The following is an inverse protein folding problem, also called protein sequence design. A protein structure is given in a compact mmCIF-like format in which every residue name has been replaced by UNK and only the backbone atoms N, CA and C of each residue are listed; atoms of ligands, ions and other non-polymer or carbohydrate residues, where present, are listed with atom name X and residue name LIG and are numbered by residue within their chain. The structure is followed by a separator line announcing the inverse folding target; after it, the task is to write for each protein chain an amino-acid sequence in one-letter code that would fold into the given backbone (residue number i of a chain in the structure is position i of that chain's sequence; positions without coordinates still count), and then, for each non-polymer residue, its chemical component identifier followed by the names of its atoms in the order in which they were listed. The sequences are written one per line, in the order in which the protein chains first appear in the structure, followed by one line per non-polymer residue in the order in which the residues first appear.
data_IF_301394428477
#
_entry.id   IF_301394428477
#
_cell.length_a   1.000
_cell.length_b   1.000
_cell.length_c   1.000
_cell.angle_alpha   90.00
_cell.angle_beta   90.00
_cell.angle_gamma   90.00
#
_symmetry.space_group_name_H-M   'P 1'
#
loop_
_entity.id
_entity.type
_entity.pdbx_description
1 polymer ?
#
# COMPACT_ATOMS: atom_id res chain seq x y z
N UNK A 1 10.70 -8.04 -5.37
CA UNK A 1 9.39 -9.02 -6.02
C UNK A 1 8.37 -8.53 -4.82
N UNK A 2 7.31 -7.88 -5.64
CA UNK A 2 5.67 -8.21 -5.25
C UNK A 2 5.78 -9.78 -4.80
N UNK A 3 5.38 -9.98 -3.66
CA UNK A 3 5.08 -11.36 -3.11
C UNK A 3 3.75 -11.89 -4.18
N UNK A 4 3.36 -13.05 -4.74
CA UNK A 4 2.37 -13.94 -5.30
C UNK A 4 0.80 -13.73 -4.37
N UNK A 5 1.46 -13.48 -2.91
CA UNK A 5 0.38 -12.75 -2.02
C UNK A 5 -0.08 -11.34 -1.99
N UNK A 6 0.95 -10.51 -2.61
CA UNK A 6 0.35 -8.94 -2.37
C UNK A 6 -0.22 -9.07 -3.72
N UNK A 7 0.18 -9.01 -4.78
CA UNK A 7 -0.79 -9.83 -6.17
C UNK A 7 -1.97 -9.76 -6.06
N UNK A 8 -1.93 -11.49 -5.31
CA UNK A 8 -3.84 -11.52 -5.12
C UNK A 8 -4.73 -10.39 -4.32
N UNK A 9 -3.75 -10.18 -3.12
CA UNK A 9 -4.69 -9.12 -2.58
C UNK A 9 -4.75 -7.82 -3.31
N UNK A 10 -4.13 -7.21 -3.90
CA UNK A 10 -4.03 -5.97 -4.99
C UNK A 10 -5.01 -6.28 -6.40
N UNK A 11 -5.58 -7.37 -6.64
CA UNK A 11 -6.03 -7.86 -7.65
C UNK A 11 -7.43 -8.17 -7.23
N UNK A 12 -7.57 -8.76 -5.84
CA UNK A 12 -9.13 -8.49 -5.22
C UNK A 12 -9.32 -7.24 -4.36
N UNK A 13 -8.72 -6.02 -3.93
CA UNK A 13 -9.30 -4.94 -4.26
C UNK A 13 -9.42 -4.37 -5.69
N UNK A 14 -8.47 -4.31 -6.91
CA UNK A 14 -8.73 -3.43 -8.08
C UNK A 14 -10.14 -4.30 -8.42
N UNK A 15 -10.36 -5.45 -8.41
CA UNK A 15 -11.66 -5.76 -8.66
C UNK A 15 -12.72 -5.15 -7.82
N UNK A 16 -12.74 -5.16 -6.62
CA UNK A 16 -13.69 -3.87 -5.79
C UNK A 16 -13.43 -2.53 -6.09
N UNK A 17 -12.30 -1.61 -7.11
CA UNK A 17 -12.55 -0.55 -7.08
C UNK A 17 -12.69 -0.41 -8.88
N UNK A 18 -12.23 -1.81 -9.58
CA UNK A 18 -12.74 -1.26 -11.19
C UNK A 18 -14.35 -0.94 -11.86
N UNK A 19 -15.47 -1.21 -10.95
CA UNK A 19 -16.79 -0.90 -11.38
C UNK A 19 -17.32 0.93 -10.74
N UNK A 20 -16.12 1.16 -10.00
CA UNK A 20 -16.29 2.38 -9.41
C UNK A 20 -15.22 3.37 -11.06
N UNK A 21 -14.73 3.17 -11.51
CA UNK A 21 -13.83 3.92 -12.79
C UNK A 21 -14.69 4.16 -13.96
N UNK A 22 -14.74 5.28 -14.39
CA UNK A 22 -15.32 5.36 -15.79
C UNK A 22 -14.71 4.39 -16.89
N UNK A 23 -16.28 3.90 -17.79
CA UNK A 23 -16.04 2.71 -18.53
C UNK A 23 -15.04 3.45 -20.06
N UNK A 24 -14.45 1.92 -19.61
CA UNK A 24 -13.25 3.15 -21.07
C UNK A 24 -12.84 4.01 -21.03
N UNK A 25 -12.38 4.77 -20.06
CA UNK A 25 -11.80 6.23 -19.53
C UNK A 25 -10.41 6.10 -19.23
N UNK A 26 -9.93 6.92 -19.78
CA UNK A 26 -8.03 7.14 -19.69
C UNK A 26 -7.78 7.20 -17.76
N UNK A 27 -7.21 6.69 -17.45
CA UNK A 27 -7.02 6.46 -16.07
C UNK A 27 -5.14 6.59 -15.70
N UNK A 28 -5.38 7.29 -14.92
CA UNK A 28 -4.10 7.38 -14.40
C UNK A 28 -3.68 6.26 -13.02
N UNK A 29 -2.78 5.38 -13.33
CA UNK A 29 -2.25 4.94 -12.11
C UNK A 29 -1.30 5.49 -11.58
N UNK A 30 -1.50 5.79 -10.14
CA UNK A 30 -0.36 6.80 -9.60
C UNK A 30 -0.10 5.43 -8.59
N UNK A 31 1.48 5.45 -8.50
CA UNK A 31 2.41 4.41 -7.69
C UNK A 31 2.16 2.80 -8.07
N UNK A 32 2.00 2.89 -9.10
CA UNK A 32 2.17 1.87 -10.32
C UNK A 32 3.06 0.58 -10.33
N UNK A 33 3.71 0.66 -9.46
CA UNK A 33 5.31 0.06 -8.80
C UNK A 33 5.30 -1.34 -9.81
N UNK A 34 5.09 -2.59 -10.32
CA UNK A 34 5.50 -3.52 -11.22
C UNK A 34 4.32 -3.20 -12.46
N UNK A 35 3.88 -2.37 -12.59
CA UNK A 35 2.31 -2.14 -13.51
C UNK A 35 1.74 -3.24 -13.46
N UNK A 36 1.26 -4.35 -12.57
CA UNK A 36 0.44 -5.26 -12.49
C UNK A 36 -1.14 -4.86 -12.51
N UNK A 37 -1.29 -3.81 -11.70
CA UNK A 37 -2.71 -3.75 -11.80
C UNK A 37 -2.49 -2.69 -13.05
N UNK A 38 -2.14 -1.50 -13.73
CA UNK A 38 -2.15 -1.38 -14.66
C UNK A 38 -2.87 -2.45 -15.85
N UNK A 39 -1.41 -3.12 -16.02
CA UNK A 39 -1.90 -4.38 -16.95
C UNK A 39 -3.54 -5.04 -17.07
N UNK A 40 -4.07 -5.57 -15.79
CA UNK A 40 -5.32 -6.01 -15.82
C UNK A 40 -6.38 -4.59 -16.18
N UNK A 41 -6.46 -3.76 -15.59
CA UNK A 41 -6.87 -2.49 -16.01
C UNK A 41 -7.29 -2.31 -17.87
N UNK A 42 -5.80 -2.69 -18.54
CA UNK A 42 -5.55 -2.27 -20.08
C UNK A 42 -6.08 -3.88 -20.33
N UNK A 43 -6.17 -4.83 -19.87
CA UNK A 43 -6.81 -5.72 -20.18
C UNK A 43 -8.56 -6.04 -20.23
N UNK A 44 -9.23 -4.88 -19.45
CA UNK A 44 -10.35 -5.00 -18.98
C UNK A 44 -10.93 -3.51 -19.95
N UNK A 45 -10.34 -3.03 -20.91
CA UNK A 45 -10.88 -2.00 -22.20
C UNK A 45 -10.43 -0.34 -21.51
N UNK A 46 -9.75 -0.08 -20.57
CA UNK A 46 -9.31 0.80 -19.82
C UNK A 46 -7.84 1.45 -20.83
N UNK A 47 -8.11 2.93 -21.01
CA UNK A 47 -6.85 3.79 -21.23
C UNK A 47 -5.98 3.98 -20.19
N UNK A 48 -4.59 3.24 -19.75
CA UNK A 48 -4.31 3.48 -18.34
C UNK A 48 -2.79 3.97 -19.23
N UNK A 49 -2.41 5.39 -18.33
CA UNK A 49 -1.36 5.74 -17.61
C UNK A 49 -0.39 5.35 -16.02
N UNK A 50 0.39 4.34 -16.87
CA UNK A 50 1.27 3.71 -15.54
C UNK A 50 2.19 5.27 -14.53
N UNK A 51 2.25 5.89 -13.63
CA UNK A 51 3.57 6.24 -13.12
C UNK A 51 3.96 6.26 -11.57
N UNK A 52 5.22 5.92 -11.73
CA UNK A 52 6.07 5.71 -9.96
C UNK A 52 7.36 6.37 -9.84
N UNK A 53 7.35 6.77 -8.89
CA UNK A 53 9.05 7.46 -8.12
C UNK A 53 10.11 6.55 -8.35
N UNK A 54 11.52 7.10 -8.74
CA UNK A 54 12.48 5.80 -9.65
C UNK A 54 12.64 4.77 -8.62
N UNK A 55 12.40 5.27 -7.12
CA UNK A 55 13.20 4.04 -6.46
C UNK A 55 12.22 2.37 -5.55
N UNK A 56 11.07 2.86 -6.43
CA UNK A 56 10.28 1.44 -6.50
C UNK A 56 10.11 0.78 -7.59
N UNK A 57 10.68 1.39 -8.68
CA UNK A 57 10.77 0.26 -10.29
C UNK A 57 11.83 -0.42 -9.76
N UNK A 58 13.10 -0.52 -9.28
CA UNK A 58 14.46 -0.95 -9.54
C UNK A 58 14.13 -2.60 -9.56
N UNK A 59 14.47 -3.51 -10.85
CA UNK A 59 14.75 -4.81 -11.13
C UNK A 59 13.65 -5.57 -10.68
N UNK A 60 12.27 -5.04 -11.22
CA UNK A 60 11.27 -6.25 -11.02
C UNK A 60 11.26 -6.63 -12.73
N UNK A 61 10.07 -7.84 -12.99
CA UNK A 61 9.29 -8.43 -14.10
C UNK A 61 7.76 -7.03 -14.44
N UNK A 62 8.38 -6.50 -15.53
CA UNK A 62 7.16 -4.76 -15.28
C UNK A 62 5.93 -5.89 -16.48
N UNK A 63 5.24 -5.79 -15.82
CA UNK A 63 3.67 -6.49 -16.37
C UNK A 63 3.08 -5.28 -17.71
N UNK A 64 3.35 -3.80 -17.08
CA UNK A 64 3.33 -2.93 -18.00
C UNK A 64 3.86 -2.01 -18.35
N UNK A 65 4.07 -0.62 -19.12
CA UNK A 65 5.14 0.36 -18.83
C UNK A 65 4.80 0.86 -18.01
N UNK A 66 5.96 1.87 -17.32
CA UNK A 66 5.59 2.80 -15.93
C UNK A 66 6.33 3.52 -16.33
N UNK A 67 5.98 4.92 -16.59
CA UNK A 67 6.81 6.22 -16.40
C UNK A 67 7.17 6.99 -14.94
N UNK A 68 8.23 7.41 -15.06
CA UNK A 68 9.12 7.65 -13.83
C UNK A 68 8.95 8.90 -13.67
N UNK A 69 8.65 9.44 -12.49
CA UNK A 69 8.57 10.92 -12.21
C UNK A 69 8.71 11.40 -10.90
N UNK A 70 9.49 12.62 -10.43
CA UNK A 70 10.37 13.04 -9.45
C UNK A 70 8.94 13.03 -7.99
N UNK A 71 8.16 12.47 -8.10
CA UNK A 71 7.56 12.33 -6.64
C UNK A 71 6.26 13.89 -6.49
N UNK A 72 6.75 14.62 -7.14
CA UNK A 72 6.10 15.98 -6.94
C UNK A 72 5.25 16.45 -8.08
N UNK A 73 5.74 16.41 -9.21
CA UNK A 73 5.03 17.15 -10.30
C UNK A 73 4.39 15.95 -11.53
N UNK A 74 3.53 15.58 -11.63
CA UNK A 74 2.99 15.18 -12.70
C UNK A 74 3.39 15.08 -13.92
N UNK A 75 3.89 14.19 -15.01
CA UNK A 75 4.60 15.01 -16.25
C UNK A 75 3.03 15.17 -17.22
N UNK A 76 2.01 15.25 -17.22
CA UNK A 76 0.67 15.11 -17.78
C UNK A 76 0.11 16.92 -17.93
N UNK A 77 -0.37 17.16 -18.94
CA UNK A 77 -1.13 18.48 -19.32
C UNK A 77 -2.55 17.96 -18.81
N UNK A 78 -3.30 19.56 -18.05
CA UNK A 78 -4.28 19.74 -17.25
C UNK A 78 -5.38 18.96 -18.27
N UNK A 79 -6.14 18.58 -17.06
CA UNK A 79 -7.41 17.34 -17.71
C UNK A 79 -7.34 15.92 -18.78
N UNK A 80 -6.37 15.50 -18.56
CA UNK A 80 -6.27 14.76 -19.18
C UNK A 80 -5.95 13.34 -18.84
N UNK A 81 -7.07 13.00 -17.93
CA UNK A 81 -7.35 11.78 -17.67
C UNK A 81 -8.79 11.84 -16.77
N UNK A 82 -9.51 10.94 -17.30
CA UNK A 82 -11.16 10.80 -16.48
C UNK A 82 -11.00 9.95 -15.33
N UNK A 83 -10.54 9.04 -14.70
CA UNK A 83 -10.06 8.79 -13.19
C UNK A 83 -8.29 8.75 -13.28
N UNK A 84 -8.19 8.95 -11.55
CA UNK A 84 -7.14 8.26 -10.82
C UNK A 84 -7.41 7.27 -9.89
N UNK A 85 -6.17 6.52 -10.26
CA UNK A 85 -6.91 5.03 -9.69
C UNK A 85 -4.90 5.04 -8.57
N UNK A 86 -5.30 4.77 -7.22
CA UNK A 86 -4.15 4.84 -6.86
C UNK A 86 -4.40 3.38 -5.45
N UNK A 87 -3.59 2.78 -5.19
CA UNK A 87 -3.45 1.16 -4.53
C UNK A 87 -2.46 1.42 -3.25
N UNK A 88 -2.67 1.60 -1.94
CA UNK A 88 -1.29 1.84 -0.97
C UNK A 88 -0.17 2.61 -1.36
N UNK A 89 -0.48 3.80 -1.58
CA UNK A 89 0.54 4.94 -2.09
C UNK A 89 0.68 6.13 -1.30
N UNK A 90 -0.56 6.42 -0.88
CA UNK A 90 -1.38 8.12 -0.38
C UNK A 90 -0.58 8.02 0.99
N UNK A 91 -0.22 7.01 1.46
CA UNK A 91 0.69 6.85 3.00
C UNK A 91 2.00 7.43 3.05
N UNK A 92 2.16 6.88 1.77
CA UNK A 92 3.92 7.07 1.61
C UNK A 92 4.44 8.21 1.01
N UNK A 93 3.38 9.02 0.35
CA UNK A 93 3.63 10.42 -0.10
C UNK A 93 3.84 11.58 0.64
N UNK A 94 5.19 12.08 0.69
CA UNK A 94 5.91 13.15 1.74
C UNK A 94 5.09 14.53 1.61
N UNK A 95 4.73 14.85 0.39
CA UNK A 95 4.03 15.74 -0.21
C UNK A 95 2.18 15.45 -0.36
N UNK A 96 1.72 15.49 0.91
CA UNK A 96 0.33 14.92 0.02
C UNK A 96 -0.20 16.36 -0.16
N UNK A 97 -0.04 17.16 -0.43
CA UNK A 97 -1.02 18.36 -0.34
C UNK A 97 -0.68 18.63 -1.45
N UNK A 98 0.51 18.64 -1.84
CA UNK A 98 0.94 19.11 -3.34
C UNK A 98 0.66 17.96 -5.08
N UNK A 99 1.23 16.95 -4.12
CA UNK A 99 0.52 15.59 -4.98
C UNK A 99 -1.15 15.94 -5.42
N UNK A 100 -2.09 16.08 -4.08
CA UNK A 100 -3.80 16.11 -4.14
C UNK A 100 -3.86 17.29 -5.26
N UNK A 101 -3.12 18.74 -5.37
CA UNK A 101 -3.04 19.63 -6.24
C UNK A 101 -3.23 19.26 -7.83
N UNK A 102 -1.87 18.75 -8.26
CA UNK A 102 -1.36 18.01 -9.12
C UNK A 102 -2.43 16.87 -10.05
N UNK A 103 -2.81 15.64 -8.75
CA UNK A 103 -4.17 14.81 -9.21
C UNK A 103 -5.83 15.85 -9.79
N UNK A 104 -5.75 16.91 -8.69
CA UNK A 104 -6.94 17.60 -8.79
C UNK A 104 -6.80 17.96 -10.18
N UNK A 105 -5.19 18.86 -10.73
CA UNK A 105 -5.17 19.68 -12.17
C UNK A 105 -5.08 18.55 -13.67
N UNK A 106 -4.81 17.28 -13.09
CA UNK A 106 -5.10 16.25 -14.60
C UNK A 106 -5.76 15.52 -14.67
N UNK A 107 -6.98 15.65 -13.46
CA UNK A 107 -8.24 15.16 -13.79
C UNK A 107 -9.32 16.33 -14.70
N UNK A 108 -9.99 15.38 -15.39
CA UNK A 108 -11.19 16.35 -16.06
C UNK A 108 -12.18 17.17 -15.53
N UNK A 109 -13.51 17.87 -16.27
CA UNK A 109 -13.87 18.11 -14.49
C UNK A 109 -15.12 17.34 -14.24
N UNK A 110 -15.46 16.31 -14.80
CA UNK A 110 -16.21 15.10 -14.56
C UNK A 110 -15.20 14.24 -13.94
N UNK A 111 -13.95 14.18 -13.79
CA UNK A 111 -13.07 13.32 -13.37
C UNK A 111 -12.87 12.78 -12.03
N UNK A 112 -12.46 11.71 -11.62
CA UNK A 112 -12.88 11.13 -10.33
C UNK A 112 -11.81 10.27 -9.65
N UNK A 113 -11.48 10.30 -8.69
CA UNK A 113 -10.31 9.65 -8.12
C UNK A 113 -10.41 8.51 -7.32
N UNK A 114 -10.29 7.31 -7.61
CA UNK A 114 -10.74 6.16 -6.42
C UNK A 114 -9.24 5.79 -6.00
N UNK A 115 -9.40 5.99 -4.24
CA UNK A 115 -7.98 5.55 -3.95
C UNK A 115 -8.44 4.18 -2.89
N UNK A 116 -7.71 3.04 -2.98
CA UNK A 116 -7.56 1.80 -1.65
C UNK A 116 -6.39 2.67 -0.86
N UNK A 117 -6.91 2.49 0.33
CA UNK A 117 -5.74 3.37 1.51
C UNK A 117 -6.02 2.17 2.80
N UNK A 118 -4.98 2.01 3.43
CA UNK A 118 -5.02 1.29 4.50
C UNK A 118 -5.65 2.15 5.73
N UNK A 119 -5.99 1.14 6.39
CA UNK A 119 -6.98 1.21 7.72
C UNK A 119 -6.54 1.17 9.04
N UNK A 120 -6.80 1.63 9.66
CA UNK A 120 -6.51 1.59 11.60
C UNK A 120 -6.64 0.04 11.90
N UNK A 121 -7.58 -0.85 11.42
CA UNK A 121 -7.80 -2.31 11.51
C UNK A 121 -6.35 -2.74 11.02
N UNK A 122 -6.16 -2.76 9.81
CA UNK A 122 -4.79 -3.29 9.20
C UNK A 122 -3.37 -2.57 10.19
N UNK A 123 -3.65 -1.43 10.45
CA UNK A 123 -2.31 -0.76 11.56
C UNK A 123 -2.67 -1.70 13.13
N UNK A 124 -3.82 -1.78 13.30
CA UNK A 124 -3.82 -2.15 14.63
C UNK A 124 -3.11 -3.70 14.87
N UNK A 125 -3.44 -4.46 13.69
CA UNK A 125 -3.22 -6.30 13.66
C UNK A 125 -2.18 -6.00 13.12
N UNK A 126 -1.41 -5.42 12.08
CA UNK A 126 0.32 -5.33 11.89
C UNK A 126 1.11 -5.03 13.06
N UNK A 127 0.65 -4.09 13.96
CA UNK A 127 1.72 -3.49 14.86
C UNK A 127 1.26 -4.37 16.48
N UNK A 128 0.38 -5.30 16.16
CA UNK A 128 0.27 -6.77 17.47
C UNK A 128 1.07 -7.69 16.98
N UNK A 129 0.82 -8.18 15.66
CA UNK A 129 1.57 -9.14 14.78
C UNK A 129 3.17 -8.70 14.83
N UNK A 130 3.76 -7.65 15.56
CA UNK A 130 4.73 -7.81 14.75
C UNK A 130 6.05 -8.43 15.97
N UNK A 131 5.84 -8.82 17.17
CA UNK A 131 6.27 -9.09 17.85
C UNK A 131 6.80 -11.11 17.20
N UNK A 132 5.38 -11.51 17.22
CA UNK A 132 5.36 -12.60 16.57
C UNK A 132 6.50 -12.70 15.19
N UNK A 133 6.54 -11.72 14.40
CA UNK A 133 7.34 -11.89 13.53
C UNK A 133 8.56 -11.67 13.57
N UNK A 134 8.90 -10.95 14.69
CA UNK A 134 10.20 -10.68 14.95
C UNK A 134 10.65 -12.33 15.80
N UNK A 135 10.19 -12.50 16.49
CA UNK A 135 10.27 -13.69 17.39
C UNK A 135 10.74 -15.10 16.12
N UNK A 136 9.82 -15.14 15.06
CA UNK A 136 9.82 -15.81 14.46
C UNK A 136 11.03 -15.46 13.09
N UNK A 137 11.48 -14.78 13.32
CA UNK A 137 12.74 -14.13 12.33
C UNK A 137 13.96 -14.91 12.93
N UNK A 138 14.06 -14.28 14.59
CA UNK A 138 15.17 -14.82 15.23
C UNK A 138 14.97 -16.16 15.43
N UNK A 139 14.08 -17.01 15.55
CA UNK A 139 14.15 -18.71 15.28
C UNK A 139 14.62 -19.07 13.85
N UNK A 140 14.04 -18.58 12.86
CA UNK A 140 14.66 -18.66 11.94
C UNK A 140 15.94 -18.36 11.14
N UNK A 141 16.84 -17.16 11.85
CA UNK A 141 18.23 -17.02 11.33
C UNK A 141 19.25 -17.81 12.50
N UNK A 142 18.33 -18.30 13.62
CA UNK A 142 19.65 -19.08 14.54
C UNK A 142 19.41 -21.02 13.93
N UNK A 143 18.34 -20.83 13.54
CA UNK A 143 18.23 -22.64 12.55
C UNK A 143 18.99 -22.28 10.98
N UNK A 144 19.23 -21.08 10.56
CA UNK A 144 20.22 -20.90 9.55
C UNK A 144 21.49 -21.04 9.55
N UNK A 145 22.19 -20.34 11.19
CA UNK A 145 23.02 -20.44 11.36
C UNK A 145 23.92 -21.79 11.52
N UNK A 146 22.55 -22.31 12.30
CA UNK A 146 23.57 -24.13 13.21
C UNK A 146 23.49 -24.78 11.78
N UNK A 147 22.77 -24.65 10.58
CA UNK A 147 22.77 -25.40 9.44
C UNK A 147 24.18 -24.93 8.31
N UNK A 148 24.48 -23.74 9.16
CA UNK A 148 25.95 -23.35 8.39
C UNK A 148 27.09 -24.11 9.15
N UNK A 149 27.11 -24.25 9.83
CA UNK A 149 28.21 -25.13 10.89
C UNK A 149 28.32 -25.82 10.21
N UNK A 150 28.03 -26.77 9.77
CA UNK A 150 28.39 -28.48 9.29
C UNK A 150 29.14 -27.88 7.72
N UNK A 151 29.53 -26.66 7.56
CA UNK A 151 30.42 -27.02 6.26
C UNK A 151 30.92 -25.41 6.69
N UNK A 152 32.26 -25.25 7.64
CA UNK A 152 33.65 -24.59 7.50
C UNK A 152 33.91 -24.65 8.89
N UNK A 153 35.04 -24.43 8.88
CA UNK A 153 36.13 -24.32 10.00
C UNK A 153 35.98 -22.51 10.43
N UNK A 154 36.41 -22.46 11.89
CA UNK A 154 36.86 -21.26 12.37
C UNK A 154 36.90 -19.93 11.93
N UNK A 155 36.07 -18.85 12.78
CA UNK A 155 36.27 -18.04 12.46
C UNK A 155 35.66 -17.32 13.72
N UNK A 156 36.28 -16.84 14.67
CA UNK A 156 35.81 -16.90 16.04
C UNK A 156 34.89 -15.78 16.39
N UNK A 157 33.47 -16.31 16.06
CA UNK A 157 32.47 -14.62 16.30
C UNK A 157 32.07 -14.74 17.90
N UNK A 158 32.53 -13.15 18.05
CA UNK A 158 32.71 -12.84 19.26
C UNK A 158 30.78 -12.91 19.89
N UNK A 159 30.83 -13.87 20.77
CA UNK A 159 29.50 -14.07 21.08
C UNK A 159 28.91 -12.54 22.16
N UNK A 160 29.52 -11.78 22.44
CA UNK A 160 29.27 -10.35 22.95
C UNK A 160 28.55 -9.64 21.93
N UNK A 161 28.54 -9.54 20.59
CA UNK A 161 28.31 -9.11 19.39
C UNK A 161 26.89 -9.52 19.22
N UNK A 162 27.06 -11.00 19.32
CA UNK A 162 25.50 -11.80 18.73
C UNK A 162 24.42 -11.22 19.82
N UNK A 163 24.88 -11.37 21.06
CA UNK A 163 24.26 -10.45 22.68
C UNK A 163 23.43 -8.93 21.96
N UNK A 164 24.59 -8.40 21.69
CA UNK A 164 24.38 -7.01 21.72
C UNK A 164 23.46 -6.79 20.29
N UNK A 165 23.42 -7.39 19.42
CA UNK A 165 22.56 -7.62 18.15
C UNK A 165 21.26 -8.31 18.42
N UNK A 166 21.04 -9.49 19.17
CA UNK A 166 19.67 -9.99 19.48
C UNK A 166 19.22 -8.75 20.47
N UNK A 167 19.63 -8.41 21.30
CA UNK A 167 18.83 -7.32 22.35
C UNK A 167 18.35 -6.02 21.37
N UNK A 168 19.26 -5.63 20.51
CA UNK A 168 18.85 -4.37 19.62
C UNK A 168 17.49 -5.08 18.99
N UNK A 169 17.98 -6.11 18.45
CA UNK A 169 16.76 -6.36 17.65
C UNK A 169 15.49 -7.09 18.25
N UNK A 170 15.36 -7.57 19.92
CA UNK A 170 14.68 -7.61 20.47
C UNK A 170 13.64 -6.28 20.67
N UNK A 171 14.24 -5.35 21.31
CA UNK A 171 14.13 -3.85 21.40
C UNK A 171 13.69 -3.46 19.84
N UNK A 172 13.74 -3.46 18.95
CA UNK A 172 12.99 -3.40 17.34
C UNK A 172 12.10 -4.23 17.26
N UNK A 173 12.26 -4.91 17.07
CA UNK A 173 10.94 -6.55 17.13
C UNK A 173 9.75 -5.78 18.43
N UNK A 174 10.12 -5.36 19.64
CA UNK A 174 9.03 -5.17 20.49
C UNK A 174 8.25 -3.98 19.78
N UNK A 175 8.34 -3.29 19.24
CA UNK A 175 7.84 -1.91 18.53
C UNK A 175 7.78 -1.68 16.97
N UNK A 176 6.54 -1.82 16.57
CA UNK A 176 6.16 -1.64 15.18
C UNK A 176 6.37 -0.72 14.69
N UNK A 177 7.65 -0.62 13.37
CA UNK A 177 8.11 1.02 12.61
C UNK A 177 6.71 1.47 12.76
N UNK A 178 6.92 3.22 12.18
CA UNK A 178 5.97 3.60 11.53
C UNK A 178 5.93 2.93 10.07
N UNK A 179 4.90 3.13 9.29
CA UNK A 179 4.38 2.66 8.01
C UNK A 179 4.09 3.64 6.97
N UNK A 180 3.56 4.95 7.57
CA UNK A 180 3.40 5.95 6.43
C UNK A 180 4.50 6.82 6.71
N UNK A 181 4.18 8.61 5.78
CA UNK A 181 5.54 8.83 5.97
C UNK A 181 4.79 10.33 6.90
N UNK A 182 3.81 10.00 6.93
CA UNK A 182 3.51 11.17 8.57
C UNK A 182 3.23 10.07 10.15
N UNK A 183 2.99 11.08 11.07
CA UNK A 183 2.64 10.74 12.24
C UNK A 183 4.10 9.93 12.70
N UNK A 184 3.20 8.86 13.89
CA UNK A 184 4.03 7.89 14.68
C UNK A 184 3.31 6.59 14.75
N UNK A 185 3.70 5.73 15.52
CA UNK A 185 2.82 4.34 15.64
C UNK A 185 1.36 4.48 16.32
N UNK A 186 1.45 5.71 17.00
CA UNK A 186 -0.08 5.86 17.61
C UNK A 186 -0.68 7.10 16.81
N UNK A 187 -0.48 7.72 16.45
CA UNK A 187 -1.21 8.71 15.08
C UNK A 187 -1.48 8.35 14.33
N UNK A 188 -0.17 7.05 13.95
CA UNK A 188 -0.86 6.54 12.57
C UNK A 188 -2.62 5.33 12.39
N UNK A 189 -2.98 5.30 13.74
CA UNK A 189 -4.16 4.67 13.90
C UNK A 189 -5.44 5.64 13.70
N UNK A 190 -4.69 6.94 13.60
CA UNK A 190 -6.09 8.47 13.60
C UNK A 190 -5.82 8.20 12.22
N UNK A 191 -4.74 8.38 11.38
CA UNK A 191 -4.54 8.79 10.29
C UNK A 191 -5.19 7.82 9.25
N UNK A 192 -5.12 6.77 9.39
CA UNK A 192 -5.44 5.53 8.91
C UNK A 192 -6.80 4.96 9.39
N UNK A 193 -7.47 6.12 9.73
CA UNK A 193 -8.67 6.12 10.42
C UNK A 193 -9.81 6.56 9.25
N UNK A 194 -11.22 6.28 9.04
CA UNK A 194 -12.30 6.99 8.25
C UNK A 194 -12.25 8.47 8.02
N UNK A 195 -12.13 8.63 9.35
CA UNK A 195 -12.29 10.16 9.73
C UNK A 195 -10.59 10.34 9.11
N UNK A 196 -9.63 10.08 9.55
CA UNK A 196 -8.45 10.80 9.42
C UNK A 196 -8.48 10.87 7.77
N UNK A 197 -9.01 9.95 6.70
CA UNK A 197 -8.20 9.83 5.72
C UNK A 197 -9.40 10.66 5.08
N UNK A 198 -10.85 10.75 5.20
CA UNK A 198 -11.88 11.61 5.19
C UNK A 198 -11.58 13.41 5.43
N UNK A 199 -10.45 14.01 6.42
CA UNK A 199 -10.28 14.97 6.69
C UNK A 199 -9.42 14.93 6.15
N UNK A 200 -7.94 14.47 5.67
CA UNK A 200 -6.94 15.37 4.61
C UNK A 200 -7.50 15.21 3.40
N UNK A 201 -8.44 13.96 2.88
CA UNK A 201 -8.77 14.69 1.48
C UNK A 201 -9.63 16.14 1.08
N UNK A 202 -10.72 16.30 2.30
CA UNK A 202 -11.84 17.17 2.83
C UNK A 202 -10.23 18.35 2.54
N UNK A 203 -9.61 18.62 3.74
CA UNK A 203 -8.65 19.60 3.26
C UNK A 203 -7.68 19.92 1.79
N UNK A 204 -7.95 19.33 1.54
CA UNK A 204 -7.08 19.05 -0.01
C UNK A 204 -8.02 19.80 -0.87
N UNK A 205 -9.19 19.54 -0.76
CA UNK A 205 -10.29 20.29 -2.25
C UNK A 205 -11.06 19.09 -1.95
N UNK A 206 -10.91 17.92 -1.60
CA UNK A 206 -12.05 16.70 -2.23
C UNK A 206 -13.49 16.83 -1.84
N UNK A 207 -13.83 16.52 -2.31
CA UNK A 207 -15.53 16.07 -2.04
C UNK A 207 -15.53 14.29 -1.84
N UNK A 208 -15.86 13.70 -0.44
CA UNK A 208 -15.70 12.00 -1.02
C UNK A 208 -17.27 12.06 -1.26
N UNK A 209 -17.83 11.51 -2.13
CA UNK A 209 -18.89 10.52 -2.70
C UNK A 209 -19.14 8.84 -2.13
N UNK A 210 -18.01 8.22 -2.15
CA UNK A 210 -18.08 7.40 -1.36
C UNK A 210 -17.39 6.69 -0.27
N UNK A 211 -17.51 5.85 0.50
CA UNK A 211 -16.00 5.17 1.53
C UNK A 211 -16.78 3.93 2.22
N UNK A 212 -15.91 3.35 1.28
CA UNK A 212 -15.93 1.89 1.63
C UNK A 212 -15.20 0.85 2.05
N UNK A 213 -15.81 -0.52 3.11
CA UNK A 213 -14.30 -1.03 3.33
C UNK A 213 -14.35 -1.83 2.31
N UNK A 214 -13.07 -2.56 2.03
CA UNK A 214 -12.83 -3.58 0.99
C UNK A 214 -13.14 -5.10 1.49
N UNK A 215 -13.62 -5.10 2.64
CA UNK A 215 -13.64 -6.77 3.18
C UNK A 215 -12.94 -7.75 3.55
N UNK A 216 -11.51 -6.86 2.83
CA UNK A 216 -10.54 -7.84 3.04
C UNK A 216 -9.46 -8.28 4.17
N UNK A 217 -9.50 -9.17 4.75
CA UNK A 217 -8.14 -8.58 6.14
C UNK A 217 -7.03 -9.51 5.65
N UNK A 218 -6.19 -8.67 5.40
CA UNK A 218 -4.59 -9.62 4.75
C UNK A 218 -3.29 -9.15 5.98
N UNK A 219 -3.66 -8.59 7.19
CA UNK A 219 -2.67 -8.42 8.17
C UNK A 219 -2.92 -10.03 8.49
N UNK A 220 -1.00 -10.24 9.27
CA UNK A 220 -0.36 -11.49 9.51
C UNK A 220 -0.27 -11.88 8.30
N UNK A 221 -0.11 -11.46 6.89
CA UNK A 221 0.96 -12.12 5.80
C UNK A 221 1.92 -13.18 6.31
N UNK A 222 2.80 -12.32 6.75
CA UNK A 222 3.95 -13.30 7.10
C UNK A 222 3.88 -14.38 8.20
N UNK A 223 2.76 -14.16 8.64
CA UNK A 223 2.72 -15.65 9.74
C UNK A 223 1.87 -16.78 8.90
N UNK A 224 0.66 -16.28 7.78
CA UNK A 224 0.05 -17.58 6.97
C UNK A 224 0.04 -17.12 6.00
N UNK A 225 0.53 -16.22 5.11
CA UNK A 225 0.91 -16.26 3.93
C UNK A 225 -0.34 -16.52 2.74
N UNK A 226 -0.63 -17.39 1.55
CA UNK A 226 -1.49 -17.94 0.73
C UNK A 226 -2.31 -18.64 1.69
N UNK A 227 -1.89 -19.42 2.10
CA UNK A 227 -2.23 -20.78 3.00
C UNK A 227 -3.74 -20.44 4.20
N UNK A 228 -3.74 -19.46 3.65
CA UNK A 228 -5.62 -18.63 4.29
C UNK A 228 -6.13 -18.35 3.25
N UNK A 229 -7.31 -18.88 3.07
CA UNK A 229 -8.25 -18.42 1.56
C UNK A 229 -8.52 -17.40 1.68
N UNK A 230 -8.45 -17.21 0.37
CA UNK A 230 -9.32 -15.57 0.18
C UNK A 230 -10.84 -15.65 1.03
N UNK A 231 -11.62 -16.41 0.62
CA UNK A 231 -12.81 -16.64 1.34
C UNK A 231 -13.09 -16.76 2.70
N UNK A 232 -12.00 -16.89 3.78
CA UNK A 232 -11.76 -17.05 4.86
C UNK A 232 -11.31 -15.98 5.45
N UNK A 233 -10.32 -15.02 4.71
CA UNK A 233 -10.18 -13.62 4.62
C UNK A 233 -11.23 -12.80 4.96
N UNK A 234 -12.16 -12.89 3.66
CA UNK A 234 -13.45 -12.16 3.95
C UNK A 234 -14.39 -12.45 4.99
N UNK A 235 -14.36 -13.57 5.38
CA UNK A 235 -15.36 -13.84 6.61
C UNK A 235 -14.37 -13.22 7.95
N UNK A 236 -13.17 -13.23 8.43
CA UNK A 236 -12.42 -12.62 9.13
C UNK A 236 -12.57 -11.18 9.19
N UNK A 237 -12.85 -10.59 8.19
CA UNK A 237 -12.29 -8.91 8.00
C UNK A 237 -14.19 -8.48 8.06
N UNK A 238 -15.07 -9.29 8.37
CA UNK A 238 -16.53 -9.02 9.04
C UNK A 238 -16.23 -8.94 10.64
N UNK A 239 -15.44 -9.57 11.12
CA UNK A 239 -15.49 -9.47 12.81
C UNK A 239 -13.82 -8.60 13.20
N UNK A 240 -13.09 -8.83 12.29
CA UNK A 240 -11.81 -7.89 12.69
C UNK A 240 -11.48 -6.91 12.13
N UNK A 241 -12.41 -6.30 11.06
CA UNK A 241 -12.25 -5.35 9.87
C UNK A 241 -11.64 -5.73 9.18
N UNK A 242 -11.75 -4.60 7.98
CA UNK A 242 -11.03 -4.77 7.02
C UNK A 242 -9.89 -4.04 6.85
N UNK A 243 -8.60 -4.31 5.74
CA UNK A 243 -6.99 -3.62 6.12
C UNK A 243 -7.34 -2.79 4.91
N UNK A 244 -8.44 -2.57 4.12
CA UNK A 244 -8.55 -1.43 3.18
C UNK A 244 -9.88 -0.29 3.23
N UNK A 245 -9.68 0.57 3.18
CA UNK A 245 -10.89 1.58 2.25
C UNK A 245 -10.55 1.98 1.09
N UNK A 246 -12.10 2.14 0.25
CA UNK A 246 -11.98 2.57 -1.13
C UNK A 246 -12.53 3.55 -0.56
N UNK A 247 -12.39 4.74 -1.29
CA UNK A 247 -12.51 6.22 -1.40
C UNK A 247 -12.86 6.92 -2.66
N UNK A 248 -14.22 7.19 -2.61
CA UNK A 248 -14.22 7.85 -4.64
C UNK A 248 -14.56 9.16 -3.91
N UNK A 249 -13.40 10.18 -4.39
CA UNK A 249 -13.37 11.63 -4.48
C UNK A 249 -13.79 12.15 -5.30
N UNK A 250 -14.39 13.67 -5.86
CA UNK A 250 -14.19 14.17 -7.07
C UNK A 250 -13.48 15.78 -6.15
N UNK A 251 -12.90 16.19 -7.47
CA UNK A 251 -12.36 17.42 -6.71
C UNK A 251 -13.75 18.84 -6.63
N UNK A 252 -13.47 19.36 -5.46
CA UNK A 252 -14.27 20.49 -4.95
C UNK A 252 -13.97 21.48 -6.03
N UNK A 253 -14.76 22.11 -6.91
CA UNK A 253 -14.99 22.92 -7.57
C UNK A 253 -16.35 23.40 -7.61
N UNK A 254 -15.80 25.05 -7.21
CA UNK A 254 -17.30 25.60 -7.30
C UNK A 254 -17.99 25.86 -8.11
N UNK A 255 -19.26 25.98 -8.34
CA UNK A 255 -20.16 25.23 -9.70
C UNK A 255 -19.85 27.33 -9.85
N UNK A 256 -20.26 27.24 -11.58
CA UNK A 256 -19.74 28.70 -12.04
C UNK A 256 -20.85 29.61 -11.82
#
# INVERSE_FOLDING_TARGET
MASKFAHAMRSAELALAMPLLPTGGRILELGAGDGWQASILAQHGFIVTAIDVADVVVGATQYAPVTLYDGRTLPFPDASFDAVYSSNVLEHVKDFDGIQAELVRVLTAEGVAVHCVPSATWRFWTTLGHPFHAAKWVLNSRRRATSSQNSSQTLGIDHRLIDKSVQRLLRLGLIAPRHGEHGNLLTEHYLFSRCGWKRRFEQTGWQIHVMRSTGLLYSGNELFGLRLAHRFRKSMAKILGSSTFIFIARPHRPRP
#
